data_IF_326954225592
#
_entry.id   IF_326954225592
#
_cell.length_a   1.000
_cell.length_b   1.000
_cell.length_c   1.000
_cell.angle_alpha   90.00
_cell.angle_beta   90.00
_cell.angle_gamma   90.00
#
_symmetry.space_group_name_H-M   'P 1'
#
loop_
_entity.id
_entity.type
_entity.pdbx_description
1 polymer ?
#
# COMPACT_ATOMS: atom_id res chain seq x y z
N UNK A 1 29.51 -59.85 23.87
CA UNK A 1 28.74 -58.40 22.94
C UNK A 1 28.37 -59.13 21.52
N UNK A 2 26.97 -59.32 21.30
CA UNK A 2 26.89 -59.84 20.08
C UNK A 2 26.73 -59.11 18.88
N UNK A 3 27.01 -59.57 17.64
CA UNK A 3 27.11 -58.68 16.69
C UNK A 3 26.19 -57.72 16.01
N UNK A 4 25.27 -57.84 16.64
CA UNK A 4 23.68 -56.41 16.65
C UNK A 4 23.83 -55.30 17.77
N UNK A 5 24.67 -55.44 18.72
CA UNK A 5 25.36 -54.33 19.05
C UNK A 5 26.38 -53.24 18.23
N UNK A 6 27.31 -53.87 17.68
CA UNK A 6 28.70 -53.15 16.76
C UNK A 6 27.78 -52.58 15.65
N UNK A 7 26.30 -53.30 15.14
CA UNK A 7 25.80 -52.53 13.81
C UNK A 7 25.40 -51.31 14.43
N UNK A 8 24.61 -51.12 15.43
CA UNK A 8 24.11 -49.93 16.12
C UNK A 8 24.81 -49.16 16.64
N UNK A 9 25.87 -48.85 17.33
CA UNK A 9 27.03 -48.35 17.51
C UNK A 9 27.48 -47.49 16.25
N UNK A 10 27.69 -48.05 15.06
CA UNK A 10 28.26 -47.86 14.08
C UNK A 10 27.10 -46.96 13.05
N UNK A 11 26.09 -47.38 13.17
CA UNK A 11 25.02 -46.30 12.98
C UNK A 11 24.38 -44.64 13.40
N UNK A 12 25.09 -44.69 15.03
CA UNK A 12 24.52 -44.14 15.58
C UNK A 12 26.14 -42.81 15.22
N UNK A 13 27.28 -43.88 15.05
CA UNK A 13 28.37 -42.73 14.53
C UNK A 13 28.47 -41.96 13.45
N UNK A 14 27.88 -42.81 12.80
CA UNK A 14 27.48 -42.35 11.10
C UNK A 14 26.46 -41.09 11.16
N UNK A 15 25.48 -41.04 12.28
CA UNK A 15 24.65 -40.44 12.11
C UNK A 15 25.13 -38.62 12.84
N UNK A 16 25.73 -39.11 13.69
CA UNK A 16 27.17 -37.93 14.44
C UNK A 16 27.96 -37.09 13.62
N UNK A 17 28.73 -38.11 12.76
CA UNK A 17 29.51 -37.51 11.87
C UNK A 17 28.54 -36.89 10.75
N UNK A 18 27.71 -37.03 10.29
CA UNK A 18 26.39 -36.53 9.22
C UNK A 18 26.45 -34.91 9.90
N UNK A 19 25.81 -34.35 11.02
CA UNK A 19 25.32 -33.42 12.11
C UNK A 19 26.75 -33.02 12.12
N UNK A 20 27.41 -33.32 12.48
CA UNK A 20 29.23 -32.44 12.68
C UNK A 20 29.31 -31.99 11.03
N UNK A 21 29.42 -32.87 9.51
CA UNK A 21 29.55 -32.29 8.63
C UNK A 21 28.55 -31.22 8.23
N UNK A 22 27.03 -30.90 8.84
CA UNK A 22 26.02 -30.11 8.18
C UNK A 22 26.81 -28.95 8.97
N UNK A 23 27.20 -28.75 10.09
CA UNK A 23 27.11 -27.57 11.13
C UNK A 23 28.85 -26.98 10.59
N UNK A 24 29.65 -27.60 9.98
CA UNK A 24 31.11 -26.87 9.28
C UNK A 24 30.37 -26.65 7.62
N UNK A 25 29.82 -26.72 6.70
CA UNK A 25 29.52 -26.59 5.85
C UNK A 25 28.55 -24.85 5.87
N UNK A 26 27.74 -24.45 7.05
CA UNK A 26 27.55 -23.64 7.37
C UNK A 26 28.00 -22.44 7.65
N UNK A 27 29.71 -22.74 8.27
CA UNK A 27 30.77 -21.62 8.61
C UNK A 27 30.94 -21.16 7.92
N UNK A 28 31.19 -21.36 6.27
CA UNK A 28 32.18 -21.09 5.11
C UNK A 28 31.37 -20.55 4.16
N UNK A 29 30.27 -20.02 4.46
CA UNK A 29 30.09 -19.15 3.46
C UNK A 29 30.65 -17.60 4.08
N UNK A 30 31.30 -17.20 3.42
CA UNK A 30 31.88 -15.41 3.61
C UNK A 30 30.89 -14.92 3.65
N UNK A 31 30.69 -13.91 5.04
CA UNK A 31 29.89 -13.01 5.14
C UNK A 31 30.68 -11.94 4.55
N UNK A 32 30.72 -12.12 3.10
CA UNK A 32 30.11 -10.41 2.27
C UNK A 32 29.07 -10.28 3.02
N UNK A 33 28.95 -9.82 4.29
CA UNK A 33 28.02 -8.45 4.98
C UNK A 33 29.10 -7.16 4.49
N UNK A 34 29.34 -7.10 3.40
CA UNK A 34 29.25 -5.96 3.06
C UNK A 34 27.77 -4.95 3.25
N UNK A 35 28.06 -4.08 4.36
CA UNK A 35 27.07 -3.28 4.75
C UNK A 35 26.76 -2.70 3.41
N UNK A 36 26.29 -2.80 2.40
CA UNK A 36 24.96 -2.15 1.49
C UNK A 36 24.14 -2.13 2.45
N UNK A 37 24.42 -0.74 3.43
CA UNK A 37 23.16 0.00 3.18
C UNK A 37 22.72 0.10 2.20
N UNK A 38 21.28 -0.55 1.93
CA UNK A 38 20.23 -0.56 0.95
C UNK A 38 20.45 1.48 0.87
N UNK A 39 20.95 1.61 -0.20
CA UNK A 39 20.84 3.12 -0.08
C UNK A 39 19.49 3.68 -0.51
N UNK A 40 18.65 4.12 0.88
CA UNK A 40 17.87 4.46 1.19
C UNK A 40 17.65 5.81 -0.38
N UNK A 41 16.50 5.51 -1.03
CA UNK A 41 16.33 6.48 -2.23
C UNK A 41 16.33 7.61 -1.30
N UNK A 42 16.82 8.51 -2.79
CA UNK A 42 17.36 10.40 -2.04
C UNK A 42 15.69 10.70 -1.87
N UNK A 43 15.86 11.61 -1.14
CA UNK A 43 14.56 12.22 -1.18
C UNK A 43 14.00 13.04 -1.95
N UNK A 44 14.96 13.48 -3.24
CA UNK A 44 14.33 13.81 -4.79
C UNK A 44 13.37 12.93 -5.16
N UNK A 45 13.91 11.11 -5.22
CA UNK A 45 13.63 9.80 -5.60
C UNK A 45 12.21 10.06 -5.00
N UNK A 46 12.07 9.69 -3.87
CA UNK A 46 10.78 9.31 -3.42
C UNK A 46 9.65 10.71 -3.46
N UNK A 47 9.93 11.81 -3.50
CA UNK A 47 8.69 12.87 -3.99
C UNK A 47 8.57 12.73 -5.26
N UNK A 48 9.46 12.58 -5.98
CA UNK A 48 9.16 12.10 -7.76
C UNK A 48 8.36 11.36 -7.82
N UNK A 49 8.33 9.99 -7.13
CA UNK A 49 7.65 8.42 -7.35
C UNK A 49 6.28 9.39 -6.79
N UNK A 50 6.00 10.23 -5.70
CA UNK A 50 4.81 10.66 -5.39
C UNK A 50 4.56 11.35 -6.66
N UNK A 51 4.71 12.46 -6.74
CA UNK A 51 4.21 13.12 -7.93
C UNK A 51 3.59 12.55 -9.25
N UNK A 52 4.29 11.18 -9.25
CA UNK A 52 3.87 10.16 -10.73
C UNK A 52 2.37 9.45 -10.39
N UNK A 53 2.60 9.08 -8.56
CA UNK A 53 0.92 9.02 -8.27
C UNK A 53 0.14 9.89 -8.70
N UNK A 54 0.74 10.92 -8.34
CA UNK A 54 -0.60 12.22 -8.31
C UNK A 54 -0.95 12.32 -10.03
N UNK A 55 0.26 12.23 -11.50
CA UNK A 55 -0.04 12.87 -12.25
C UNK A 55 -0.81 11.79 -13.20
N UNK A 56 -0.45 10.39 -12.35
CA UNK A 56 -1.35 9.21 -12.95
C UNK A 56 -3.26 9.83 -12.22
N UNK A 57 -3.53 9.80 -10.89
CA UNK A 57 -4.44 9.82 -10.61
C UNK A 57 -5.64 11.03 -10.95
N UNK A 58 -4.77 12.50 -11.92
CA UNK A 58 -5.09 13.42 -12.33
C UNK A 58 -6.07 13.48 -13.97
N UNK A 59 -5.42 11.49 -14.45
CA UNK A 59 -5.52 11.92 -15.62
C UNK A 59 -7.31 10.42 -15.49
N UNK A 60 -7.61 10.00 -14.14
CA UNK A 60 -8.82 9.16 -13.81
C UNK A 60 -9.65 10.27 -13.87
N UNK A 61 -10.60 9.45 -14.42
CA UNK A 61 -12.29 10.33 -14.03
C UNK A 61 -12.69 9.61 -12.41
N UNK A 62 -12.77 10.53 -11.89
CA UNK A 62 -13.55 10.55 -10.37
C UNK A 62 -15.29 9.33 -10.41
N UNK A 63 -16.03 9.96 -11.85
CA UNK A 63 -17.11 9.10 -11.55
C UNK A 63 -17.23 8.36 -13.13
N UNK A 64 -18.79 7.43 -13.33
CA UNK A 64 -18.66 6.86 -14.58
C UNK A 64 -19.08 8.27 -15.59
N UNK A 65 -19.42 8.95 -15.57
CA UNK A 65 -20.08 10.02 -15.90
C UNK A 65 -18.66 10.34 -16.80
N UNK A 66 -18.59 10.87 -18.19
CA UNK A 66 -17.60 11.14 -19.28
C UNK A 66 -17.04 12.76 -18.72
N UNK A 67 -18.24 13.20 -18.33
CA UNK A 67 -17.26 15.03 -17.63
C UNK A 67 -16.96 14.75 -15.96
N UNK A 68 -17.19 13.74 -15.24
CA UNK A 68 -16.51 13.55 -14.02
C UNK A 68 -14.89 13.05 -14.09
N UNK A 69 -14.23 14.48 -13.71
CA UNK A 69 -12.87 14.72 -13.84
C UNK A 69 -12.53 15.27 -12.48
N UNK A 70 -10.84 14.69 -11.58
CA UNK A 70 -10.20 15.91 -10.96
C UNK A 70 -9.50 17.23 -11.62
N UNK A 71 -9.55 18.30 -10.93
CA UNK A 71 -9.52 19.88 -11.17
C UNK A 71 -8.53 19.72 -10.02
N UNK A 72 -7.51 20.79 -10.13
CA UNK A 72 -6.74 21.72 -9.33
C UNK A 72 -6.05 20.64 -8.50
N UNK A 73 -5.55 19.97 -8.83
CA UNK A 73 -5.17 18.41 -8.16
C UNK A 73 -3.36 19.09 -7.82
N UNK A 74 -3.27 19.17 -6.26
CA UNK A 74 -2.03 19.21 -5.90
C UNK A 74 -1.55 18.53 -4.70
N UNK A 75 -0.57 18.09 -4.24
CA UNK A 75 0.18 17.55 -3.54
C UNK A 75 1.42 18.17 -2.76
N UNK A 76 0.94 17.45 -1.39
CA UNK A 76 2.05 18.14 -0.11
C UNK A 76 2.49 16.58 0.37
N UNK A 77 4.11 16.47 0.25
CA UNK A 77 4.66 15.80 0.91
C UNK A 77 5.63 15.91 2.12
N UNK A 78 5.84 15.47 2.94
CA UNK A 78 5.85 16.42 4.40
C UNK A 78 7.13 15.15 4.86
N UNK A 79 8.52 15.35 5.19
CA UNK A 79 9.37 14.51 5.30
C UNK A 79 9.53 13.73 6.93
N UNK A 80 9.82 13.26 7.04
CA UNK A 80 10.10 12.23 7.97
C UNK A 80 10.72 13.11 9.28
N UNK A 81 10.17 13.24 10.58
CA UNK A 81 10.33 14.31 12.26
C UNK A 81 10.59 13.25 13.65
N UNK A 82 11.13 13.71 14.49
CA UNK A 82 11.01 13.09 15.83
C UNK A 82 9.89 12.45 16.07
N UNK A 83 8.36 13.20 15.50
CA UNK A 83 7.17 12.58 15.59
C UNK A 83 6.70 11.41 14.79
N UNK A 84 7.42 11.26 13.86
CA UNK A 84 6.98 10.78 12.98
C UNK A 84 8.16 10.19 12.04
N UNK A 85 8.82 8.80 11.90
CA UNK A 85 9.62 8.24 11.30
C UNK A 85 9.70 8.28 9.82
N UNK A 86 8.44 7.77 9.31
CA UNK A 86 8.00 7.94 8.43
C UNK A 86 7.62 9.10 7.08
N UNK A 87 7.87 8.92 6.06
CA UNK A 87 7.15 10.44 4.89
C UNK A 87 5.96 9.86 4.59
N UNK A 88 5.08 11.34 5.42
CA UNK A 88 3.86 11.19 4.69
C UNK A 88 3.57 12.33 3.67
N UNK A 89 2.19 11.92 3.14
CA UNK A 89 1.99 13.04 1.88
C UNK A 89 0.46 13.15 1.83
N UNK A 90 -0.23 13.66 1.12
CA UNK A 90 -1.48 14.03 0.78
C UNK A 90 -1.61 14.47 -0.48
N UNK A 91 -2.67 13.91 -1.29
CA UNK A 91 -3.37 14.58 -2.44
C UNK A 91 -4.68 14.87 -2.33
N UNK A 92 -5.24 16.79 -2.86
CA UNK A 92 -6.05 17.40 -2.63
C UNK A 92 -6.71 17.32 -4.13
N UNK A 93 -7.90 17.74 -4.48
CA UNK A 93 -8.36 17.93 -5.81
C UNK A 93 -10.03 18.15 -5.13
N UNK A 94 -10.11 19.62 -6.32
CA UNK A 94 -11.97 19.67 -6.48
C UNK A 94 -12.48 18.70 -7.49
N UNK A 95 -13.38 18.23 -7.93
CA UNK A 95 -14.32 17.23 -8.66
C UNK A 95 -15.14 18.10 -9.32
N UNK A 96 -14.77 18.42 -10.62
CA UNK A 96 -15.72 18.39 -11.77
C UNK A 96 -16.83 17.67 -11.98
N UNK A 97 -18.33 18.23 -11.88
CA UNK A 97 -18.77 17.79 -12.37
C UNK A 97 -20.77 18.68 -12.30
N UNK A 98 -21.63 18.07 -12.79
CA UNK A 98 -22.54 18.65 -12.77
C UNK A 98 -23.53 18.85 -11.43
N UNK A 99 -22.79 19.82 -10.68
CA UNK A 99 -23.68 19.58 -9.17
C UNK A 99 -24.16 21.08 -8.67
N UNK A 100 -24.76 21.14 -7.48
CA UNK A 100 -24.86 22.36 -6.24
C UNK A 100 -23.87 23.22 -5.82
N UNK A 101 -22.73 22.34 -5.36
CA UNK A 101 -21.55 22.80 -4.89
C UNK A 101 -20.60 22.18 -4.96
N UNK A 102 -18.90 22.92 -5.02
CA UNK A 102 -17.85 22.48 -5.36
C UNK A 102 -17.39 21.02 -4.20
N UNK A 103 -17.27 20.00 -5.12
CA UNK A 103 -16.80 18.29 -4.68
C UNK A 103 -15.27 18.61 -4.28
N UNK A 104 -15.15 17.57 -3.36
CA UNK A 104 -13.46 17.78 -3.10
C UNK A 104 -13.40 16.39 -2.70
N UNK A 105 -11.90 15.89 -3.07
CA UNK A 105 -11.20 14.45 -2.23
C UNK A 105 -9.95 15.03 -1.88
N UNK A 106 -9.27 14.33 -0.81
CA UNK A 106 -8.66 14.09 -0.08
C UNK A 106 -7.93 13.03 -0.02
N UNK A 107 -6.20 12.52 -0.35
CA UNK A 107 -6.16 11.36 -0.44
C UNK A 107 -4.58 11.25 0.79
N UNK A 108 -4.51 10.18 1.56
CA UNK A 108 -3.42 10.45 2.92
C UNK A 108 -2.27 9.17 2.58
N UNK A 109 -1.29 9.55 2.56
CA UNK A 109 -0.20 8.37 1.87
C UNK A 109 0.67 8.08 3.26
N UNK A 110 1.07 7.43 3.41
CA UNK A 110 2.75 7.01 4.11
C UNK A 110 3.59 6.44 3.63
N UNK A 111 5.10 6.58 3.53
CA UNK A 111 6.28 6.03 2.37
C UNK A 111 6.74 4.83 3.65
N UNK A 112 6.72 3.97 3.33
CA UNK A 112 6.85 2.58 4.20
C UNK A 112 7.65 1.33 3.16
N UNK A 113 8.19 0.50 3.67
CA UNK A 113 8.86 -0.93 3.05
C UNK A 113 9.16 0.03 1.44
N UNK A 114 9.93 1.17 1.31
CA UNK A 114 10.58 1.73 -0.18
C UNK A 114 9.27 1.79 -0.62
N UNK A 115 7.79 2.00 -0.62
CA UNK A 115 6.79 2.17 -1.55
C UNK A 115 5.67 3.02 -0.77
N UNK A 116 5.18 3.93 -1.37
CA UNK A 116 4.00 4.75 -1.11
C UNK A 116 2.17 3.74 -0.78
N UNK A 117 1.84 4.24 0.45
CA UNK A 117 0.85 3.85 1.02
C UNK A 117 -0.13 4.14 0.78
N UNK A 118 -1.07 3.97 0.24
CA UNK A 118 -2.69 4.98 0.50
C UNK A 118 -3.14 4.50 1.81
N UNK A 119 -3.16 5.43 2.73
CA UNK A 119 -4.51 4.64 4.19
C UNK A 119 -5.44 5.13 4.53
N UNK A 120 -5.78 6.44 3.66
CA UNK A 120 -7.21 7.08 3.56
C UNK A 120 -7.44 7.68 2.97
N UNK A 121 -8.89 7.88 2.36
CA UNK A 121 -8.95 8.49 1.66
C UNK A 121 -10.83 9.56 1.99
N UNK A 122 -11.29 10.75 1.69
CA UNK A 122 -12.56 11.56 1.69
C UNK A 122 -13.01 11.89 0.49
N UNK A 123 -13.94 11.97 -0.02
CA UNK A 123 -14.86 12.22 -0.98
C UNK A 123 -16.21 12.98 -0.76
N UNK A 124 -16.14 14.26 -0.66
CA UNK A 124 -17.23 14.93 -0.48
C UNK A 124 -18.02 15.20 -1.68
N UNK A 125 -19.18 14.59 -1.68
CA UNK A 125 -20.20 15.51 -2.62
C UNK A 125 -21.56 15.59 -2.40
N UNK A 126 -21.93 17.10 -3.22
CA UNK A 126 -23.60 17.61 -2.92
C UNK A 126 -24.42 16.38 -2.57
N UNK A 127 -24.10 14.86 -2.68
CA UNK A 127 -25.32 14.02 -2.34
C UNK A 127 -24.96 13.07 -1.19
N UNK A 128 -23.51 12.83 -1.13
CA UNK A 128 -22.81 11.74 -0.20
C UNK A 128 -21.33 12.29 0.50
N UNK A 129 -20.97 11.90 1.55
CA UNK A 129 -19.44 11.66 2.55
C UNK A 129 -18.75 10.49 2.18
N UNK A 130 -17.91 10.31 1.50
CA UNK A 130 -17.69 9.28 1.54
C UNK A 130 -15.82 8.98 2.01
N UNK A 131 -15.86 7.95 3.29
CA UNK A 131 -14.84 7.75 3.78
C UNK A 131 -14.28 6.70 4.35
N UNK A 132 -12.90 6.47 3.95
CA UNK A 132 -12.12 5.60 2.91
C UNK A 132 -11.01 5.31 4.14
N UNK A 133 -10.61 3.65 4.49
CA UNK A 133 -9.47 3.65 5.37
C UNK A 133 -9.05 2.33 4.84
N UNK A 134 -7.68 2.52 4.11
CA UNK A 134 -7.29 0.92 3.50
C UNK A 134 -8.74 0.06 2.49
N UNK A 135 -8.76 -0.78 2.49
CA UNK A 135 -9.65 -1.55 1.90
C UNK A 135 -11.04 -1.28 2.36
N UNK A 136 -11.39 -0.69 3.38
CA UNK A 136 -12.47 -0.30 4.02
C UNK A 136 -13.40 1.18 3.06
N UNK A 137 -14.23 1.30 3.67
CA UNK A 137 -15.37 2.54 3.28
C UNK A 137 -16.38 2.32 4.13
N UNK A 138 -16.88 3.93 4.66
CA UNK A 138 -17.97 4.12 5.04
C UNK A 138 -18.59 5.40 3.75
N UNK A 139 -20.11 5.34 4.00
CA UNK A 139 -20.76 6.52 3.06
C UNK A 139 -21.77 6.87 4.07
N UNK A 140 -21.64 8.39 3.59
CA UNK A 140 -22.89 9.17 4.57
C UNK A 140 -23.92 9.46 2.97
N UNK A 141 -25.23 9.04 2.90
CA UNK A 141 -25.77 9.82 1.91
C UNK A 141 -26.86 10.56 2.25
N UNK A 142 -27.05 12.01 1.70
CA UNK A 142 -28.01 12.71 1.99
C UNK A 142 -29.35 12.00 1.41
N UNK A 143 -29.94 11.18 0.93
CA UNK A 143 -30.89 9.88 0.15
C UNK A 143 -31.09 9.11 1.15
N UNK A 144 -30.33 8.38 2.23
CA UNK A 144 -30.91 7.41 2.94
C UNK A 144 -30.26 7.77 4.83
N UNK A 145 -31.02 6.90 5.58
CA UNK A 145 -30.98 7.76 6.98
C UNK A 145 -29.93 6.45 7.80
N UNK A 146 -29.30 5.27 6.92
CA UNK A 146 -27.92 4.76 7.09
C UNK A 146 -26.97 4.61 6.27
N UNK A 147 -25.82 4.49 6.83
CA UNK A 147 -24.62 5.11 6.77
C UNK A 147 -24.58 3.40 6.05
N UNK A 148 -23.75 3.60 4.54
CA UNK A 148 -23.46 2.33 4.17
C UNK A 148 -21.82 1.55 4.42
N UNK A 149 -21.89 0.55 4.82
CA UNK A 149 -20.24 -0.09 4.93
C UNK A 149 -19.44 -1.13 4.54
N UNK A 150 -18.99 -1.66 4.06
CA UNK A 150 -18.15 -2.53 3.60
C UNK A 150 -16.83 -2.67 3.14
N UNK A 151 -16.14 -3.43 1.89
CA UNK A 151 -15.06 -4.14 1.35
C UNK A 151 -14.64 -3.27 -0.41
N UNK A 152 -13.79 -2.77 -0.88
CA UNK A 152 -13.47 -2.51 -1.98
C UNK A 152 -13.37 -3.20 -2.82
N UNK A 153 -12.83 -4.75 -2.56
CA UNK A 153 -12.86 -5.91 -3.50
C UNK A 153 -14.07 -6.26 -4.09
N UNK A 154 -14.58 -6.13 -2.63
CA UNK A 154 -16.40 -6.77 -3.15
C UNK A 154 -17.12 -5.37 -3.78
N UNK A 155 -17.13 -4.14 -3.41
CA UNK A 155 -17.50 -3.30 -4.23
C UNK A 155 -16.81 -3.14 -5.91
N UNK A 156 -15.62 -3.54 -5.79
CA UNK A 156 -15.08 -3.16 -6.99
C UNK A 156 -15.90 -4.65 -8.26
N UNK A 157 -16.15 -5.48 -7.59
CA UNK A 157 -16.46 -7.10 -8.22
C UNK A 157 -18.04 -6.56 -8.03
N UNK A 158 -19.09 -6.15 -7.06
CA UNK A 158 -20.25 -5.83 -7.37
C UNK A 158 -20.58 -4.33 -8.27
N UNK A 159 -19.96 -3.79 -8.63
CA UNK A 159 -19.82 -2.32 -9.28
C UNK A 159 -20.66 -1.23 -8.43
N UNK A 160 -20.86 -1.09 -6.91
CA UNK A 160 -21.70 -1.10 -6.19
C UNK A 160 -21.01 0.38 -5.42
N UNK A 161 -19.63 1.01 -5.97
CA UNK A 161 -19.65 2.06 -5.35
C UNK A 161 -18.59 3.00 -6.58
N UNK A 162 -18.86 4.12 -6.83
CA UNK A 162 -18.47 4.98 -7.40
C UNK A 162 -17.63 6.41 -6.81
N UNK A 163 -16.07 5.85 -6.96
CA UNK A 163 -15.46 6.95 -6.13
C UNK A 163 -14.28 6.23 -6.87
N UNK A 164 -13.25 8.06 -6.39
CA UNK A 164 -12.19 7.92 -6.90
C UNK A 164 -10.73 7.33 -6.29
N UNK A 165 -11.31 7.21 -5.35
CA UNK A 165 -10.39 6.55 -4.53
C UNK A 165 -10.45 4.97 -4.90
N UNK A 166 -11.73 4.45 -5.02
CA UNK A 166 -11.34 3.02 -5.93
C UNK A 166 -10.42 3.31 -6.88
N UNK A 167 -10.52 3.62 -7.92
CA UNK A 167 -9.60 3.73 -8.64
C UNK A 167 -8.37 4.08 -8.81
N UNK A 168 -8.06 5.15 -7.88
CA UNK A 168 -7.01 4.88 -7.03
C UNK A 168 -5.95 4.26 -6.75
N UNK A 169 -7.07 3.29 -6.08
CA UNK A 169 -6.72 2.19 -5.14
C UNK A 169 -5.88 0.71 -5.64
N UNK A 170 -6.32 0.51 -7.09
CA UNK A 170 -6.73 -0.54 -7.82
C UNK A 170 -5.70 -0.35 -9.17
N UNK A 171 -6.40 1.10 -9.38
CA UNK A 171 -6.29 0.92 -11.12
C UNK A 171 -4.50 1.98 -10.96
N UNK A 172 -4.34 3.02 -10.45
CA UNK A 172 -3.04 3.51 -9.88
C UNK A 172 -2.37 2.82 -9.22
N UNK A 173 -2.56 1.95 -7.93
CA UNK A 173 -1.87 1.70 -7.41
C UNK A 173 -2.54 0.25 -7.12
N UNK A 174 -1.42 -0.61 -6.72
CA UNK A 174 -1.46 -2.13 -6.26
C UNK A 174 -2.37 -2.57 -5.02
N UNK A 175 -3.34 -2.47 -4.84
CA UNK A 175 -4.33 -2.42 -3.54
C UNK A 175 -3.53 -1.17 -2.71
N UNK A 176 -3.85 -0.33 -2.89
CA UNK A 176 -3.23 0.78 -2.27
C UNK A 176 -2.13 0.80 -2.25
N UNK A 177 -0.63 0.12 -2.67
CA UNK A 177 0.37 0.17 -2.49
C UNK A 177 1.37 0.86 -4.29
N UNK A 178 2.21 1.46 -3.78
CA UNK A 178 2.49 1.86 -5.01
C UNK A 178 3.03 0.83 -5.96
N UNK A 179 2.68 0.88 -7.72
CA UNK A 179 3.45 -0.31 -8.19
C UNK A 179 4.70 0.66 -9.15
#
# INVERSE_FOLDING_TARGET
MTSNQWRSLLKILFVCLICIGITFANTLIPSFAANVAADEPESSQIISRFEAIKDKMAKLRFCYNESCFYRNVTSKVIPPSDRNPHYTAEISAAVERPSSSPDLADYHFVYVNDRWQLIKGEEFTDVADYVFIGDRYEIYSVHNSHTLRGNLEKARQDGGIKSGYLSLYFDVLDQGVEK
#
